data_IF_234924914078
#
_entry.id   IF_234924914078
#
_cell.length_a   1.000
_cell.length_b   1.000
_cell.length_c   1.000
_cell.angle_alpha   90.00
_cell.angle_beta   90.00
_cell.angle_gamma   90.00
#
_symmetry.space_group_name_H-M   'P 1'
#
loop_
_entity.id
_entity.type
_entity.pdbx_description
1 polymer ?
#
# COMPACT_ATOMS: atom_id res chain seq x y z
N UNK A 1 -27.89 -16.01 -12.40
CA UNK A 1 -27.36 -17.42 -13.16
C UNK A 1 -27.25 -18.21 -11.85
N UNK A 2 -27.73 -17.87 -10.61
CA UNK A 2 -27.78 -18.59 -9.26
C UNK A 2 -29.41 -18.90 -9.33
N UNK A 3 -30.62 -18.53 -10.19
CA UNK A 3 -31.64 -18.65 -10.18
C UNK A 3 -31.54 -20.09 -10.97
N UNK A 4 -31.00 -20.62 -11.45
CA UNK A 4 -30.97 -21.85 -12.74
C UNK A 4 -29.90 -22.69 -11.72
N UNK A 5 -29.06 -22.43 -11.08
CA UNK A 5 -28.20 -23.58 -10.06
C UNK A 5 -29.07 -24.27 -9.32
N UNK A 6 -30.19 -22.67 -8.83
CA UNK A 6 -30.75 -23.58 -7.47
C UNK A 6 -32.07 -23.91 -8.28
N UNK A 7 -32.67 -23.59 -9.16
CA UNK A 7 -33.46 -24.32 -9.63
C UNK A 7 -33.20 -26.14 -9.86
N UNK A 8 -31.56 -26.42 -10.63
CA UNK A 8 -30.99 -27.18 -10.64
C UNK A 8 -31.31 -28.26 -9.40
N UNK A 9 -30.48 -27.66 -8.07
CA UNK A 9 -29.99 -28.44 -6.73
C UNK A 9 -31.64 -28.69 -6.66
N UNK A 10 -32.19 -27.97 -6.62
CA UNK A 10 -33.61 -28.10 -5.79
C UNK A 10 -34.58 -29.02 -6.66
N UNK A 11 -34.05 -29.78 -7.97
CA UNK A 11 -35.14 -30.57 -8.84
C UNK A 11 -33.96 -31.88 -9.58
N UNK A 12 -32.73 -32.04 -8.52
CA UNK A 12 -31.66 -33.05 -8.67
C UNK A 12 -32.31 -33.97 -8.89
N UNK A 13 -33.61 -34.47 -8.44
CA UNK A 13 -33.71 -36.41 -8.97
C UNK A 13 -34.41 -36.14 -10.05
N UNK A 14 -35.54 -35.15 -10.46
CA UNK A 14 -35.60 -35.09 -11.78
C UNK A 14 -34.65 -35.03 -12.93
N UNK A 15 -33.08 -34.11 -12.84
CA UNK A 15 -32.19 -34.39 -13.86
C UNK A 15 -31.63 -35.89 -13.75
N UNK A 16 -31.63 -36.36 -12.55
CA UNK A 16 -30.74 -37.51 -12.87
C UNK A 16 -31.61 -38.57 -13.47
N UNK A 17 -33.16 -38.45 -13.19
CA UNK A 17 -34.18 -39.15 -13.58
C UNK A 17 -34.05 -38.70 -15.31
N UNK A 18 -34.00 -37.35 -16.05
CA UNK A 18 -34.09 -37.33 -17.11
C UNK A 18 -33.00 -37.52 -17.94
N UNK A 19 -31.56 -37.52 -17.08
CA UNK A 19 -29.77 -37.87 -17.67
C UNK A 19 -30.02 -39.70 -17.94
N UNK A 20 -31.20 -40.33 -17.16
CA UNK A 20 -30.90 -41.49 -16.94
C UNK A 20 -31.84 -42.15 -18.47
N UNK A 21 -33.12 -41.26 -18.48
CA UNK A 21 -33.75 -41.97 -19.54
C UNK A 21 -33.25 -41.22 -20.97
N UNK A 22 -32.12 -40.20 -21.04
CA UNK A 22 -31.67 -39.67 -22.04
C UNK A 22 -30.53 -40.97 -22.36
N UNK A 23 -29.95 -41.58 -21.37
CA UNK A 23 -28.96 -42.48 -21.65
C UNK A 23 -29.57 -43.55 -21.96
N UNK A 24 -30.85 -44.11 -21.34
CA UNK A 24 -31.44 -45.69 -21.29
C UNK A 24 -32.33 -45.71 -22.19
N UNK A 25 -33.39 -44.63 -22.83
CA UNK A 25 -34.39 -44.72 -23.74
C UNK A 25 -33.83 -45.14 -25.13
N UNK A 26 -32.60 -44.23 -25.67
CA UNK A 26 -32.57 -44.36 -26.90
C UNK A 26 -32.08 -46.26 -27.28
N UNK A 27 -31.65 -46.41 -26.35
CA UNK A 27 -31.37 -47.84 -26.33
C UNK A 27 -32.39 -49.11 -26.53
N UNK A 28 -33.54 -48.36 -25.55
CA UNK A 28 -34.55 -49.40 -25.61
C UNK A 28 -34.91 -49.16 -26.84
N UNK A 29 -35.66 -47.92 -27.24
CA UNK A 29 -36.02 -47.23 -28.57
C UNK A 29 -35.68 -48.40 -29.62
N UNK A 30 -34.18 -47.97 -30.04
CA UNK A 30 -33.49 -48.37 -31.20
C UNK A 30 -33.61 -50.38 -31.19
N UNK A 31 -33.58 -50.92 -29.82
CA UNK A 31 -33.92 -52.60 -29.66
C UNK A 31 -35.37 -52.21 -30.00
N UNK A 32 -36.10 -51.81 -29.88
CA UNK A 32 -38.08 -52.02 -30.42
C UNK A 32 -37.88 -51.95 -31.74
N UNK A 33 -37.70 -50.62 -32.60
CA UNK A 33 -37.52 -50.33 -33.59
C UNK A 33 -36.75 -51.27 -34.84
N UNK A 34 -35.72 -51.77 -34.21
CA UNK A 34 -34.79 -53.15 -35.17
C UNK A 34 -35.76 -54.26 -34.92
N UNK A 35 -36.73 -54.76 -33.84
CA UNK A 35 -37.20 -55.98 -33.56
C UNK A 35 -38.59 -56.05 -34.22
N UNK A 36 -39.23 -54.73 -34.53
CA UNK A 36 -40.55 -54.70 -34.70
C UNK A 36 -40.79 -54.37 -36.19
N UNK A 37 -41.62 -55.94 -37.01
CA UNK A 37 -41.17 -55.51 -38.64
C UNK A 37 -43.06 -55.23 -38.97
N UNK A 38 -42.92 -53.78 -38.66
CA UNK A 38 -44.82 -53.35 -39.00
C UNK A 38 -44.76 -53.06 -40.76
N UNK A 39 -43.92 -53.57 -41.31
CA UNK A 39 -44.46 -53.54 -42.77
C UNK A 39 -44.91 -52.28 -43.36
N UNK A 40 -44.74 -51.13 -42.22
CA UNK A 40 -45.50 -50.30 -42.78
C UNK A 40 -43.92 -49.10 -43.06
N UNK A 41 -43.44 -48.58 -44.10
CA UNK A 41 -42.15 -47.52 -44.92
C UNK A 41 -42.08 -46.79 -43.93
N UNK A 42 -42.74 -45.85 -43.47
CA UNK A 42 -42.60 -44.21 -42.57
C UNK A 42 -41.91 -44.69 -41.11
N UNK A 43 -41.97 -46.43 -40.82
CA UNK A 43 -41.73 -46.69 -39.48
C UNK A 43 -40.44 -47.82 -39.82
N UNK A 44 -40.26 -48.00 -40.40
CA UNK A 44 -39.33 -48.56 -41.19
C UNK A 44 -37.94 -48.08 -40.99
N UNK A 45 -37.08 -48.35 -40.33
CA UNK A 45 -35.25 -47.65 -40.15
C UNK A 45 -34.57 -48.31 -41.40
N UNK A 46 -34.53 -46.52 -41.90
CA UNK A 46 -34.17 -46.43 -42.88
C UNK A 46 -32.12 -46.62 -42.95
N UNK A 47 -32.03 -46.22 -41.72
CA UNK A 47 -30.77 -45.97 -40.92
C UNK A 47 -30.05 -47.53 -40.57
N UNK A 48 -28.43 -47.37 -40.97
CA UNK A 48 -28.09 -48.27 -40.45
C UNK A 48 -27.98 -48.38 -38.89
N UNK A 49 -27.96 -49.63 -37.72
CA UNK A 49 -27.68 -49.42 -36.62
C UNK A 49 -26.33 -48.75 -36.16
N UNK A 50 -25.41 -48.71 -36.70
CA UNK A 50 -23.85 -47.90 -36.75
C UNK A 50 -24.10 -46.78 -36.73
N UNK A 51 -25.35 -45.79 -37.60
CA UNK A 51 -25.55 -44.80 -37.89
C UNK A 51 -25.84 -43.81 -36.74
N UNK A 52 -27.47 -44.24 -36.73
CA UNK A 52 -27.77 -44.05 -35.50
C UNK A 52 -27.32 -43.94 -34.09
N UNK A 53 -26.65 -45.07 -33.69
CA UNK A 53 -25.61 -45.32 -32.45
C UNK A 53 -24.84 -44.16 -32.67
N UNK A 54 -24.26 -43.57 -33.64
CA UNK A 54 -22.82 -42.76 -33.57
C UNK A 54 -23.82 -41.16 -33.39
N UNK A 55 -25.01 -40.90 -34.29
CA UNK A 55 -25.54 -39.63 -34.20
C UNK A 55 -25.83 -39.21 -32.45
N UNK A 56 -26.27 -40.68 -31.68
CA UNK A 56 -27.14 -40.72 -30.45
C UNK A 56 -25.28 -40.43 -29.21
N UNK A 57 -24.78 -40.67 -29.90
CA UNK A 57 -23.33 -40.82 -29.22
C UNK A 57 -22.72 -39.12 -29.06
N UNK A 58 -22.73 -38.51 -30.38
CA UNK A 58 -22.49 -37.08 -30.57
C UNK A 58 -23.25 -36.05 -30.10
N UNK A 59 -24.89 -36.27 -29.83
CA UNK A 59 -25.28 -35.57 -29.22
C UNK A 59 -25.23 -36.36 -27.80
N UNK A 60 -25.16 -37.24 -26.94
CA UNK A 60 -24.78 -37.63 -25.72
C UNK A 60 -23.70 -36.74 -24.95
N UNK A 61 -22.47 -36.89 -25.98
CA UNK A 61 -21.25 -35.95 -25.28
C UNK A 61 -21.42 -34.47 -25.70
N UNK A 62 -22.12 -34.00 -26.09
CA UNK A 62 -21.94 -32.79 -26.39
C UNK A 62 -22.97 -32.22 -24.92
N UNK A 63 -23.93 -32.33 -24.56
CA UNK A 63 -24.56 -32.10 -23.01
C UNK A 63 -23.58 -32.25 -21.93
N UNK A 64 -22.51 -32.63 -21.34
CA UNK A 64 -21.33 -32.78 -20.69
C UNK A 64 -20.49 -31.93 -20.80
N UNK A 65 -20.54 -31.49 -22.06
CA UNK A 65 -19.28 -30.80 -22.98
C UNK A 65 -19.51 -29.28 -22.55
N UNK A 66 -21.13 -29.10 -22.84
CA UNK A 66 -21.37 -27.67 -22.05
C UNK A 66 -21.46 -27.01 -20.64
N UNK A 67 -21.78 -28.30 -19.98
CA UNK A 67 -21.84 -28.50 -18.55
C UNK A 67 -20.69 -28.01 -18.17
N UNK A 68 -19.90 -28.92 -18.61
CA UNK A 68 -18.22 -29.07 -18.11
C UNK A 68 -17.34 -27.30 -18.72
N UNK A 69 -17.73 -26.45 -19.84
CA UNK A 69 -17.30 -25.46 -20.31
C UNK A 69 -18.02 -24.11 -19.71
N UNK A 70 -19.47 -24.78 -19.04
CA UNK A 70 -20.09 -23.74 -18.45
C UNK A 70 -19.74 -23.19 -16.58
N UNK A 71 -19.19 -24.45 -15.87
CA UNK A 71 -18.04 -24.82 -14.96
C UNK A 71 -16.91 -24.39 -15.01
N UNK A 72 -16.43 -24.42 -16.00
CA UNK A 72 -14.80 -24.15 -16.45
C UNK A 72 -14.77 -22.48 -16.03
N UNK A 73 -15.93 -21.96 -16.58
CA UNK A 73 -15.91 -20.46 -16.86
C UNK A 73 -16.41 -19.93 -15.15
N UNK A 74 -17.05 -20.71 -14.59
CA UNK A 74 -17.26 -20.03 -13.24
C UNK A 74 -16.25 -19.93 -12.46
N UNK A 75 -15.40 -21.46 -12.51
CA UNK A 75 -14.27 -21.72 -12.33
C UNK A 75 -13.37 -20.58 -12.18
N UNK A 76 -13.45 -20.23 -13.95
CA UNK A 76 -12.31 -19.08 -13.54
C UNK A 76 -12.49 -17.79 -13.02
N UNK A 77 -13.63 -17.37 -13.26
CA UNK A 77 -14.74 -16.07 -12.89
C UNK A 77 -14.54 -15.93 -11.04
N UNK A 78 -14.49 -17.08 -10.59
CA UNK A 78 -14.05 -16.99 -8.95
C UNK A 78 -12.15 -16.65 -8.89
N UNK A 79 -11.91 -18.28 -9.41
CA UNK A 79 -10.56 -17.36 -9.23
C UNK A 79 -9.81 -16.25 -9.56
N UNK A 80 -10.30 -15.52 -10.68
CA UNK A 80 -9.80 -14.68 -11.40
C UNK A 80 -10.38 -13.36 -9.89
N UNK A 81 -11.51 -13.40 -9.68
CA UNK A 81 -11.58 -12.61 -8.26
C UNK A 81 -10.99 -12.79 -7.21
N UNK A 82 -10.93 -13.72 -6.39
CA UNK A 82 -9.66 -14.13 -5.63
C UNK A 82 -8.23 -13.61 -5.62
N UNK A 83 -7.73 -13.81 -7.46
CA UNK A 83 -6.65 -13.24 -7.70
C UNK A 83 -6.62 -11.91 -7.21
N UNK A 84 -7.89 -11.05 -8.04
CA UNK A 84 -7.91 -9.76 -7.30
C UNK A 84 -7.78 -9.11 -6.89
N UNK A 85 -8.11 -10.01 -5.36
CA UNK A 85 -8.47 -10.05 -3.95
C UNK A 85 -7.09 -9.95 -3.28
N UNK A 86 -6.40 -10.99 -3.82
CA UNK A 86 -4.91 -11.63 -3.38
C UNK A 86 -3.79 -10.03 -4.01
N UNK A 87 -4.04 -9.63 -4.32
CA UNK A 87 -3.41 -8.64 -5.61
C UNK A 87 -3.62 -7.57 -4.78
N UNK A 88 -4.59 -7.11 -4.29
CA UNK A 88 -4.82 -5.93 -3.83
C UNK A 88 -4.12 -5.92 -1.91
N UNK A 89 -3.93 -7.17 -1.56
CA UNK A 89 -3.67 -7.55 -0.52
C UNK A 89 -1.93 -7.75 -0.63
N UNK A 90 -1.12 -8.16 -1.65
CA UNK A 90 -0.09 -7.75 -1.71
C UNK A 90 0.13 -6.21 -1.91
N UNK A 91 -0.76 -5.74 -2.32
CA UNK A 91 -0.27 -3.91 -3.02
C UNK A 91 -0.22 -3.32 -1.33
N UNK A 92 -1.80 -3.91 -0.86
CA UNK A 92 -1.35 -3.44 0.85
C UNK A 92 0.00 -3.76 1.59
N UNK A 93 0.45 -4.83 1.10
CA UNK A 93 1.81 -5.70 1.87
C UNK A 93 2.79 -4.68 1.47
N UNK A 94 3.06 -4.14 0.31
CA UNK A 94 4.00 -3.43 -0.33
C UNK A 94 4.05 -1.84 0.03
N UNK A 95 3.09 -1.27 0.78
CA UNK A 95 3.31 -0.10 1.26
C UNK A 95 4.65 -0.03 2.38
N UNK A 96 5.29 0.91 2.34
CA UNK A 96 6.48 1.29 3.59
C UNK A 96 5.91 2.45 3.89
N UNK A 97 5.55 1.89 5.46
CA UNK A 97 5.64 2.86 6.36
C UNK A 97 6.64 3.20 7.09
N UNK A 98 7.10 4.70 7.20
CA UNK A 98 7.80 4.56 8.58
C UNK A 98 7.71 5.95 9.42
N UNK A 99 7.90 5.22 10.69
CA UNK A 99 7.48 6.64 11.51
C UNK A 99 8.83 6.79 12.29
N UNK A 100 8.25 8.35 13.84
CA UNK A 100 9.09 8.32 13.91
C UNK A 100 9.31 7.73 15.52
N UNK A 101 10.30 6.98 15.82
CA UNK A 101 10.91 6.49 17.09
C UNK A 101 10.85 6.92 18.24
N UNK A 102 9.52 7.36 19.05
CA UNK A 102 9.66 7.88 20.26
C UNK A 102 10.58 7.19 21.25
N UNK A 103 10.64 6.17 21.38
CA UNK A 103 11.63 5.59 22.28
C UNK A 103 13.42 6.41 22.34
N UNK A 104 13.07 7.06 20.85
CA UNK A 104 14.57 7.55 21.14
C UNK A 104 14.45 9.27 21.16
N UNK A 105 15.41 10.26 21.55
CA UNK A 105 15.42 11.43 21.73
C UNK A 105 15.68 12.14 20.38
N UNK A 106 15.25 12.59 19.77
CA UNK A 106 15.56 14.20 18.60
C UNK A 106 16.28 15.22 19.04
N UNK A 107 17.30 15.09 18.48
CA UNK A 107 18.40 16.23 17.95
C UNK A 107 18.34 17.45 17.19
N UNK A 108 18.50 19.07 17.86
CA UNK A 108 18.88 19.83 16.74
C UNK A 108 19.49 20.22 16.98
N UNK A 109 20.23 20.70 15.67
CA UNK A 109 21.63 21.35 16.02
C UNK A 109 21.23 22.58 15.19
N UNK A 110 22.07 24.08 16.01
CA UNK A 110 21.86 25.51 15.52
C UNK A 110 23.53 25.50 15.14
N UNK A 111 23.67 25.94 13.77
CA UNK A 111 24.72 26.08 13.03
C UNK A 111 25.69 27.27 13.85
N UNK A 112 25.31 28.17 14.15
CA UNK A 112 26.11 29.40 14.79
C UNK A 112 26.49 29.21 16.40
N UNK A 113 26.62 27.81 17.04
CA UNK A 113 27.51 27.59 18.02
C UNK A 113 28.16 25.65 17.73
N UNK A 114 28.60 25.73 16.65
CA UNK A 114 29.77 23.91 16.58
C UNK A 114 30.43 24.47 15.21
N UNK A 115 31.68 24.92 15.88
CA UNK A 115 32.72 24.87 14.43
C UNK A 115 32.68 23.66 13.72
N UNK A 116 32.86 22.85 14.14
CA UNK A 116 33.14 21.35 14.17
C UNK A 116 31.73 20.43 13.26
N UNK A 117 30.58 21.28 12.88
CA UNK A 117 29.27 20.23 12.34
C UNK A 117 29.52 19.93 10.88
N UNK A 118 30.20 21.17 10.11
CA UNK A 118 30.78 20.54 8.83
C UNK A 118 31.75 19.23 8.86
N UNK A 119 32.35 18.80 9.72
CA UNK A 119 33.30 18.00 9.57
C UNK A 119 32.24 16.58 10.55
N UNK A 120 31.60 16.75 11.00
CA UNK A 120 30.83 15.43 11.70
C UNK A 120 29.65 14.96 10.68
N UNK A 121 28.88 15.98 10.12
CA UNK A 121 28.05 15.86 9.14
C UNK A 121 28.86 14.44 8.30
N UNK A 122 29.83 14.62 7.75
CA UNK A 122 30.73 13.65 6.70
C UNK A 122 31.06 11.96 7.71
N UNK A 123 30.69 12.23 8.81
CA UNK A 123 30.92 10.50 9.70
C UNK A 123 30.02 9.78 10.25
N UNK A 124 28.61 9.50 10.21
CA UNK A 124 27.53 8.63 10.13
C UNK A 124 26.16 9.39 10.34
N UNK A 125 25.90 8.82 8.50
CA UNK A 125 24.20 9.52 8.66
C UNK A 125 23.93 9.50 6.91
N UNK A 126 22.86 9.38 6.78
CA UNK A 126 22.33 9.82 5.61
C UNK A 126 21.64 11.07 5.81
N UNK A 127 22.86 12.15 5.40
CA UNK A 127 23.02 13.36 5.19
C UNK A 127 21.72 13.95 3.86
N UNK A 128 20.78 14.74 4.13
CA UNK A 128 19.39 15.32 2.99
C UNK A 128 20.18 16.69 3.25
N UNK A 129 20.41 17.43 1.54
CA UNK A 129 20.33 18.87 1.86
C UNK A 129 21.72 19.15 1.86
N UNK A 130 22.90 18.62 1.38
CA UNK A 130 24.10 19.35 1.72
C UNK A 130 24.51 20.49 0.27
N UNK A 131 23.78 20.72 -0.49
CA UNK A 131 24.08 21.80 -1.79
C UNK A 131 23.85 22.74 -1.49
N UNK A 132 23.02 23.46 -0.47
CA UNK A 132 22.54 24.41 -0.26
C UNK A 132 23.16 25.75 0.89
N UNK A 133 24.11 25.37 1.33
CA UNK A 133 24.85 26.07 1.91
C UNK A 133 25.08 27.68 0.78
N UNK A 134 24.00 27.92 0.43
CA UNK A 134 24.54 29.66 0.01
C UNK A 134 24.61 30.58 0.57
N UNK A 135 25.97 31.57 0.42
CA UNK A 135 26.79 32.40 0.71
C UNK A 135 25.64 32.88 1.76
N UNK A 136 24.10 33.37 1.28
CA UNK A 136 23.40 34.50 1.79
C UNK A 136 22.45 33.94 2.65
N UNK A 137 22.65 32.96 3.13
CA UNK A 137 21.86 32.62 4.73
C UNK A 137 23.36 32.45 5.63
N UNK A 138 22.97 33.15 6.66
CA UNK A 138 24.06 33.45 8.33
C UNK A 138 23.68 31.75 8.50
N UNK A 139 24.72 31.36 9.00
CA UNK A 139 25.11 30.49 9.91
C UNK A 139 24.57 29.98 11.01
N UNK A 140 23.79 30.88 11.28
CA UNK A 140 22.25 31.05 12.51
C UNK A 140 21.26 30.39 11.83
N UNK A 141 20.85 30.33 10.66
CA UNK A 141 19.48 29.79 10.09
C UNK A 141 19.29 28.30 9.63
N UNK A 142 20.11 27.31 9.83
CA UNK A 142 20.64 26.60 9.64
C UNK A 142 20.50 25.51 11.09
N UNK A 143 19.40 24.85 10.87
CA UNK A 143 18.65 23.85 11.68
C UNK A 143 18.94 22.47 11.19
N UNK A 144 19.90 21.53 11.71
CA UNK A 144 19.96 20.45 11.06
C UNK A 144 19.13 19.31 12.71
N UNK A 145 17.95 18.67 11.43
CA UNK A 145 17.35 17.94 12.84
C UNK A 145 17.72 16.41 12.43
N UNK A 146 18.23 15.70 13.34
CA UNK A 146 18.46 13.84 13.46
C UNK A 146 17.58 13.55 14.43
N UNK A 147 16.84 12.61 13.51
CA UNK A 147 15.72 12.12 13.85
C UNK A 147 15.94 10.22 13.75
N UNK A 148 15.51 9.19 14.66
CA UNK A 148 15.49 7.73 14.44
C UNK A 148 14.02 7.51 13.07
N UNK A 149 14.23 6.71 12.47
CA UNK A 149 12.79 6.52 11.90
C UNK A 149 12.48 4.95 11.88
N UNK A 150 12.05 4.60 12.50
CA UNK A 150 11.35 3.15 12.64
C UNK A 150 9.97 2.81 11.21
N UNK A 151 11.07 1.87 10.75
CA UNK A 151 9.77 0.96 9.50
C UNK A 151 9.29 0.52 10.59
N UNK A 152 7.62 0.50 10.30
CA UNK A 152 6.49 -0.64 10.83
C UNK A 152 5.62 -1.30 9.79
N UNK A 153 6.79 -1.71 8.54
CA UNK A 153 6.13 -2.54 7.75
C UNK A 153 6.93 -3.55 7.43
N UNK A 154 6.88 -4.82 6.49
CA UNK A 154 7.08 -5.95 6.40
C UNK A 154 7.74 -5.45 5.31
N UNK A 155 7.93 -4.56 4.51
CA UNK A 155 8.75 -4.25 3.28
C UNK A 155 9.83 -3.07 3.53
N UNK A 156 10.86 -3.00 2.66
CA UNK A 156 12.22 -2.04 2.15
C UNK A 156 11.76 -0.80 2.06
N UNK A 157 11.78 0.22 2.68
CA UNK A 157 12.36 1.70 2.16
C UNK A 157 13.49 1.63 1.25
N UNK A 158 13.47 2.21 0.41
CA UNK A 158 14.50 2.48 -0.60
C UNK A 158 14.50 3.96 -0.68
N UNK A 159 13.65 4.85 -0.17
CA UNK A 159 13.94 6.59 -0.42
C UNK A 159 12.86 6.85 0.25
N UNK A 160 13.51 8.18 1.04
CA UNK A 160 12.31 8.91 1.59
C UNK A 160 12.11 10.69 1.41
N UNK A 161 11.45 11.50 0.90
CA UNK A 161 11.24 12.59 0.86
C UNK A 161 10.77 13.56 1.76
N UNK A 162 11.15 14.42 2.10
CA UNK A 162 10.24 15.93 3.05
C UNK A 162 9.50 16.63 2.18
N UNK A 163 8.65 16.42 2.23
CA UNK A 163 7.17 17.07 1.51
C UNK A 163 7.19 18.75 2.74
N UNK A 164 6.70 18.38 3.61
CA UNK A 164 6.41 19.63 4.68
C UNK A 164 6.92 19.37 5.80
N UNK A 165 7.21 20.49 6.44
CA UNK A 165 7.89 20.14 7.61
C UNK A 165 7.42 21.93 8.30
N UNK A 166 6.45 22.07 8.73
CA UNK A 166 5.80 23.17 9.74
C UNK A 166 6.03 23.05 11.56
N UNK A 167 6.81 24.32 11.75
CA UNK A 167 6.79 24.06 13.26
C UNK A 167 5.51 25.31 13.80
N UNK A 168 4.74 24.63 14.93
CA UNK A 168 3.45 25.41 15.38
C UNK A 168 4.02 25.33 16.92
N UNK A 169 3.92 26.99 17.32
CA UNK A 169 3.62 27.40 18.44
C UNK A 169 2.64 27.81 19.15
N UNK A 170 2.31 27.11 20.35
CA UNK A 170 0.92 28.21 20.61
C UNK A 170 1.25 28.59 21.20
N UNK A 171 1.04 30.05 21.25
CA UNK A 171 1.18 31.13 22.66
C UNK A 171 0.43 31.38 23.54
N UNK A 172 0.65 31.77 25.09
CA UNK A 172 -0.57 32.25 26.09
C UNK A 172 -1.88 32.48 26.21
N UNK A 173 -2.05 33.37 24.80
CA UNK A 173 -3.35 33.50 24.48
C UNK A 173 -4.15 32.96 23.36
N UNK A 174 -3.37 31.16 22.73
CA UNK A 174 -4.06 30.33 21.91
C UNK A 174 -3.79 30.82 20.81
N UNK A 175 -2.94 31.93 20.50
CA UNK A 175 -2.82 32.16 19.08
C UNK A 175 -1.44 31.32 18.74
N UNK A 176 -2.23 30.36 17.54
CA UNK A 176 -1.30 29.52 16.70
C UNK A 176 -0.48 30.29 15.78
N UNK A 177 1.53 30.33 15.81
CA UNK A 177 2.09 30.67 14.83
C UNK A 177 2.72 29.29 14.12
N UNK A 178 3.16 29.16 12.64
CA UNK A 178 3.40 28.50 12.06
C UNK A 178 4.65 28.84 11.45
N UNK A 179 5.45 28.38 11.62
CA UNK A 179 7.22 28.31 10.46
C UNK A 179 7.12 27.34 9.81
N UNK A 180 7.59 27.55 8.31
CA UNK A 180 8.20 26.69 7.55
C UNK A 180 9.32 26.79 7.46
N UNK A 181 10.29 26.22 6.88
CA UNK A 181 11.73 26.62 5.95
C UNK A 181 11.44 26.82 4.72
N UNK A 182 12.55 28.05 4.54
CA UNK A 182 12.56 28.25 3.30
C UNK A 182 13.19 27.41 1.92
N UNK A 183 14.04 26.27 2.64
CA UNK A 183 14.85 25.54 1.37
C UNK A 183 14.77 24.19 2.49
N UNK A 184 15.27 22.72 2.09
CA UNK A 184 15.11 21.36 2.56
C UNK A 184 13.76 21.09 2.48
N UNK A 185 13.30 20.78 1.71
CA UNK A 185 11.98 20.28 1.36
C UNK A 185 12.08 19.46 -0.07
N UNK A 186 11.27 18.44 -0.60
CA UNK A 186 10.73 18.06 -1.50
C UNK A 186 12.34 17.56 -2.59
N UNK A 187 13.18 16.88 -1.80
CA UNK A 187 14.03 16.38 -1.99
C UNK A 187 14.11 15.24 -1.95
N UNK A 188 14.23 14.37 -2.47
CA UNK A 188 14.38 12.44 -2.48
C UNK A 188 15.49 12.14 -1.97
N UNK A 189 15.82 11.71 -0.73
CA UNK A 189 16.55 10.97 -0.05
C UNK A 189 16.21 9.46 -0.44
N UNK A 190 17.69 8.88 -1.21
CA UNK A 190 17.95 7.49 -1.23
C UNK A 190 18.42 6.93 0.22
N UNK A 191 17.70 6.11 0.85
CA UNK A 191 17.60 5.75 1.60
C UNK A 191 17.22 4.10 2.07
N UNK A 192 18.09 3.24 2.60
CA UNK A 192 17.34 1.56 2.46
C UNK A 192 17.15 1.41 4.34
N UNK A 193 15.77 1.09 4.48
CA UNK A 193 15.78 0.46 5.74
C UNK A 193 14.90 -0.38 5.55
N UNK A 194 15.50 -1.64 6.74
CA UNK A 194 15.10 -2.75 6.16
C UNK A 194 13.77 -3.50 7.42
N UNK A 195 13.27 -3.87 7.16
CA UNK A 195 11.74 -4.48 7.70
C UNK A 195 12.10 -4.86 8.79
N UNK A 196 10.79 -3.45 9.42
CA UNK A 196 10.90 -3.67 11.17
C UNK A 196 11.99 -2.82 11.41
N UNK A 197 12.80 -2.04 10.93
CA UNK A 197 14.39 -1.68 11.16
C UNK A 197 14.13 -0.58 12.04
N UNK A 198 14.76 -0.05 12.50
CA UNK A 198 15.10 1.72 12.43
C UNK A 198 16.50 2.33 11.76
N UNK A 199 16.21 3.34 10.98
CA UNK A 199 17.23 3.97 10.46
C UNK A 199 17.73 5.58 11.35
N UNK A 200 18.99 6.13 11.23
CA UNK A 200 19.20 7.70 11.45
C UNK A 200 18.94 8.47 10.63
N UNK A 201 18.17 9.13 10.50
CA UNK A 201 18.27 10.36 9.36
C UNK A 201 18.00 11.68 9.66
N UNK A 202 19.27 12.49 9.19
CA UNK A 202 19.71 14.03 9.37
C UNK A 202 18.52 14.77 8.61
N UNK A 203 17.67 15.57 8.48
CA UNK A 203 17.21 16.64 7.70
C UNK A 203 17.99 18.26 8.16
N UNK A 204 18.49 18.44 6.43
CA UNK A 204 19.15 19.84 6.60
C UNK A 204 17.38 20.66 6.35
N UNK A 205 17.45 22.06 7.65
CA UNK A 205 16.45 22.73 7.40
C UNK A 205 17.12 24.14 7.31
N UNK A 206 16.46 25.09 6.66
CA UNK A 206 17.28 26.32 6.41
C UNK A 206 16.24 27.40 6.53
N UNK A 207 16.26 28.54 6.73
CA UNK A 207 15.44 29.59 6.93
C UNK A 207 14.53 29.84 8.18
N UNK A 208 14.26 29.20 9.28
CA UNK A 208 13.53 29.14 10.36
C UNK A 208 13.30 30.04 11.05
N UNK A 209 14.61 30.52 11.65
CA UNK A 209 14.78 31.57 12.29
C UNK A 209 14.52 33.05 11.59
N UNK A 210 14.62 33.80 10.15
CA UNK A 210 14.16 35.06 9.36
C UNK A 210 12.89 35.21 9.62
N UNK A 211 11.86 33.88 10.04
CA UNK A 211 10.70 34.17 10.49
C UNK A 211 9.97 34.32 11.46
N UNK A 212 10.90 33.95 12.54
CA UNK A 212 10.79 33.68 14.07
C UNK A 212 10.17 34.96 14.50
N UNK A 213 9.84 36.33 15.16
CA UNK A 213 10.22 36.95 16.62
C UNK A 213 10.94 36.49 17.39
N UNK A 214 11.67 37.37 18.26
CA UNK A 214 12.53 36.98 18.95
C UNK A 214 12.03 36.32 20.38
N UNK A 215 10.79 36.65 20.35
CA UNK A 215 10.27 36.08 21.82
C UNK A 215 9.67 34.59 21.34
N UNK A 216 9.09 34.56 19.97
CA UNK A 216 8.84 33.05 20.12
C UNK A 216 9.58 31.88 19.81
N UNK A 217 10.88 32.51 18.96
CA UNK A 217 11.99 31.30 18.95
C UNK A 217 12.56 31.42 20.25
N UNK A 218 12.17 32.02 21.49
CA UNK A 218 12.33 32.13 22.81
C UNK A 218 11.56 30.69 23.11
N UNK A 219 10.42 30.65 23.10
CA UNK A 219 9.58 29.58 23.17
C UNK A 219 9.45 28.46 22.63
N UNK A 220 9.71 28.67 21.05
CA UNK A 220 10.67 27.38 20.43
C UNK A 220 11.36 26.37 20.90
N UNK A 221 12.64 27.36 21.99
CA UNK A 221 13.86 26.07 22.57
C UNK A 221 13.26 25.51 23.31
N UNK A 222 11.84 25.38 23.85
CA UNK A 222 11.44 24.76 25.07
C UNK A 222 9.82 23.72 24.75
N UNK A 223 9.43 24.26 24.05
CA UNK A 223 8.17 23.44 23.63
C UNK A 223 7.62 23.71 22.41
N UNK A 224 7.35 23.00 21.20
CA UNK A 224 6.57 23.42 19.82
C UNK A 224 6.17 22.01 19.20
N UNK A 225 5.25 22.11 18.49
CA UNK A 225 4.80 20.61 17.72
C UNK A 225 5.06 20.63 16.16
N UNK A 226 5.27 19.70 15.82
CA UNK A 226 6.04 19.54 14.20
C UNK A 226 5.05 18.83 13.53
N UNK A 227 4.37 19.48 12.33
CA UNK A 227 3.51 18.59 11.13
C UNK A 227 4.70 18.59 10.26
N UNK A 228 4.54 17.00 9.85
CA UNK A 228 4.94 16.84 9.05
C UNK A 228 4.66 16.13 8.12
N UNK A 229 4.69 15.79 6.74
CA UNK A 229 4.55 15.40 5.44
C UNK A 229 5.71 14.40 4.49
N UNK A 230 5.45 13.05 5.05
CA UNK A 230 7.10 12.43 4.40
C UNK A 230 6.53 11.18 3.24
N UNK A 231 7.30 11.88 2.13
CA UNK A 231 6.78 10.49 1.14
C UNK A 231 8.10 9.05 0.78
N UNK A 232 7.09 8.24 1.24
CA UNK A 232 8.18 6.81 1.22
C UNK A 232 8.27 6.24 0.12
N UNK A 233 9.10 5.97 -0.58
CA UNK A 233 9.18 5.07 -1.47
C UNK A 233 9.81 3.82 -1.01
N UNK A 234 8.98 2.76 -2.02
CA UNK A 234 9.72 0.90 -1.28
C UNK A 234 10.30 0.93 -3.01
N UNK A 235 10.54 -0.49 -2.61
CA UNK A 235 12.28 -1.03 -3.17
C UNK A 235 11.31 -1.01 -4.52
N UNK A 236 10.13 -1.25 -5.01
CA UNK A 236 9.08 -1.63 -5.87
C UNK A 236 8.48 -0.40 -6.15
N UNK A 237 9.22 0.99 -5.96
CA UNK A 237 8.73 2.18 -6.84
C UNK A 237 7.41 2.99 -6.53
N UNK A 238 6.79 2.28 -5.28
CA UNK A 238 5.49 2.70 -5.08
C UNK A 238 5.22 3.66 -3.45
N UNK A 239 4.72 4.81 -3.65
CA UNK A 239 5.66 6.15 -3.11
C UNK A 239 4.05 6.08 -2.18
N UNK A 240 4.01 6.06 -0.67
CA UNK A 240 3.44 6.05 0.12
C UNK A 240 3.72 7.39 0.90
N UNK A 241 2.29 8.83 1.25
CA UNK A 241 2.18 9.43 2.29
C UNK A 241 2.04 9.27 3.12
N UNK A 242 2.97 9.48 4.31
CA UNK A 242 2.75 9.65 5.82
C UNK A 242 2.71 11.11 6.95
N UNK A 243 1.22 11.81 6.75
CA UNK A 243 1.42 12.40 7.57
C UNK A 243 1.77 12.42 9.57
N UNK A 244 2.22 13.49 10.07
CA UNK A 244 2.88 13.54 11.51
C UNK A 244 2.28 14.94 11.99
N UNK A 245 2.08 14.56 13.21
CA UNK A 245 1.36 15.18 14.18
C UNK A 245 1.85 15.25 15.24
N UNK A 246 3.15 15.51 16.12
CA UNK A 246 3.68 15.81 17.22
C UNK A 246 4.34 16.68 18.37
N UNK A 247 4.15 16.91 18.90
CA UNK A 247 4.88 17.68 20.22
C UNK A 247 5.64 17.37 20.72
N UNK A 248 6.83 18.06 20.94
CA UNK A 248 8.41 18.23 21.26
C UNK A 248 8.71 18.81 22.32
N UNK A 249 9.31 18.43 23.43
CA UNK A 249 9.86 19.10 24.54
C UNK A 249 11.15 19.00 24.99
N UNK A 250 11.74 20.26 25.28
CA UNK A 250 13.38 20.25 25.54
C UNK A 250 13.69 19.02 26.51
N UNK A 251 14.54 18.44 26.26
CA UNK A 251 15.23 17.60 27.75
C UNK A 251 16.36 17.92 28.16
N UNK A 252 17.55 18.51 27.09
CA UNK A 252 18.53 19.30 27.73
C UNK A 252 19.19 19.94 26.85
N UNK A 253 19.83 20.85 26.67
CA UNK A 253 20.20 22.23 25.56
C UNK A 253 22.07 21.87 26.38
N UNK A 254 22.67 21.45 25.47
CA UNK A 254 24.42 21.83 25.14
C UNK A 254 24.56 23.36 24.33
N UNK A 255 24.54 24.54 25.09
CA UNK A 255 24.79 25.84 24.61
C UNK A 255 26.16 26.14 24.31
N UNK A 256 27.17 25.00 24.52
CA UNK A 256 28.56 25.35 23.86
C UNK A 256 28.49 24.91 22.46
N UNK A 257 27.86 23.81 21.94
CA UNK A 257 27.55 22.93 20.57
C UNK A 257 26.48 23.72 19.99
N UNK A 258 25.36 24.21 20.61
CA UNK A 258 24.14 24.81 19.76
C UNK A 258 23.11 23.21 19.82
N UNK A 259 23.67 22.09 20.82
CA UNK A 259 23.14 20.80 20.49
C UNK A 259 21.42 21.03 21.73
N UNK A 260 20.58 20.48 21.35
CA UNK A 260 19.12 20.52 21.96
C UNK A 260 18.93 19.25 21.75
N UNK A 261 18.51 18.63 22.76
CA UNK A 261 17.93 17.74 22.43
C UNK A 261 16.58 17.61 22.96
N UNK A 262 16.01 16.32 22.55
CA UNK A 262 14.26 17.34 22.48
C UNK A 262 13.62 15.34 22.78
N UNK A 263 12.15 15.38 23.58
CA UNK A 263 11.44 13.97 23.46
C UNK A 263 10.05 14.53 22.88
N UNK A 264 9.57 13.46 22.17
CA UNK A 264 8.51 13.29 21.36
C UNK A 264 7.36 13.20 22.15
N UNK A 265 6.24 13.72 22.13
CA UNK A 265 4.67 13.12 22.86
C UNK A 265 3.81 13.81 21.88
N UNK A 266 2.58 13.58 22.31
CA UNK A 266 1.44 13.60 21.16
C UNK A 266 1.72 12.88 19.79
N UNK A 267 2.03 11.89 20.14
CA UNK A 267 2.35 11.28 18.51
C UNK A 267 1.34 11.02 17.62
N UNK A 268 0.83 11.30 16.77
CA UNK A 268 -0.53 11.08 15.85
C UNK A 268 0.26 10.95 13.89
N UNK A 269 0.17 9.25 13.11
CA UNK A 269 0.53 9.58 12.19
C UNK A 269 -0.84 9.30 11.37
N UNK A 270 -1.39 9.80 10.33
CA UNK A 270 -2.20 9.06 9.23
C UNK A 270 -1.44 9.09 7.99
N UNK A 271 -1.78 7.72 7.26
CA UNK A 271 -1.57 7.64 6.12
C UNK A 271 -2.94 8.69 5.10
N UNK A 272 -2.01 9.46 3.84
CA UNK A 272 -2.48 10.26 3.02
C UNK A 272 -2.59 9.55 2.03
N UNK A 273 -3.69 9.17 1.59
CA UNK A 273 -4.06 8.16 0.65
C UNK A 273 -3.37 8.92 -0.76
N UNK A 274 -2.48 8.40 -1.91
CA UNK A 274 -2.09 8.87 -2.99
C UNK A 274 -3.03 8.21 -4.13
N UNK A 275 -4.03 9.59 -3.84
CA UNK A 275 -4.85 9.07 -5.46
C UNK A 275 -3.63 8.92 -6.56
N UNK A 276 -3.62 8.45 -7.18
CA UNK A 276 -3.15 7.64 -8.58
C UNK A 276 -2.99 8.85 -9.24
N UNK A 277 -1.86 9.51 -9.67
CA UNK A 277 -1.47 10.25 -10.85
C UNK A 277 -0.66 9.67 -12.35
#
# INVERSE_FOLDING_TARGET
>A
MDKLFEWMMKNKKKIILFIVLMMVGPMIVTHLLFKWRTGCYWIEAEWEAGEMLGYFASVLSFLPTVVLGYATLMLNDKANKQNDKLIKMQYNQQKSIVVFDQARKLLFFTLNKDPILLDRLNKRGVDINLDYIDNGYTTNDIMIMEIWLKNVTDNFVAGIELEQFDIVICDEDNEVYCVKPKKGLGEELSIFIGEKENEKVRFILTGLKSFLPKEKWEVMQYEFEIRCLLSIRNVYGQITQVYFETGIVLKANDEKIGKREYTIFNYNYKEVDCRKY
#
